data_IF_852228870933
#
_entry.id   IF_852228870933
#
_cell.length_a   1.000
_cell.length_b   1.000
_cell.length_c   1.000
_cell.angle_alpha   90.00
_cell.angle_beta   90.00
_cell.angle_gamma   90.00
#
_symmetry.space_group_name_H-M   'P 1'
#
loop_
_entity.id
_entity.type
_entity.pdbx_description
1 polymer ?
#
# COMPACT_ATOMS: atom_id res chain seq x y z
N UNK A 1 -7.26 -17.99 -25.42
CA UNK A 1 -5.79 -17.34 -25.42
C UNK A 1 -6.01 -17.05 -23.56
N UNK A 2 -5.09 -17.60 -23.13
CA UNK A 2 -5.02 -16.92 -21.72
C UNK A 2 -4.14 -15.99 -21.56
N UNK A 3 -4.80 -15.12 -20.70
CA UNK A 3 -3.89 -13.44 -19.96
C UNK A 3 -2.84 -15.14 -19.25
N UNK A 4 -1.58 -14.61 -19.69
CA UNK A 4 -0.39 -15.02 -18.73
C UNK A 4 -0.10 -13.75 -17.61
N UNK A 5 0.22 -14.48 -16.20
CA UNK A 5 0.23 -14.24 -15.37
C UNK A 5 0.87 -12.69 -15.19
N UNK A 6 0.84 -11.38 -15.01
CA UNK A 6 1.40 -10.43 -14.85
C UNK A 6 2.87 -10.64 -14.10
N UNK A 7 4.13 -10.35 -15.29
CA UNK A 7 5.40 -10.92 -15.00
C UNK A 7 5.89 -10.28 -13.45
N UNK A 8 5.85 -10.62 -12.03
CA UNK A 8 5.84 -10.33 -10.93
C UNK A 8 7.25 -9.72 -10.96
N UNK A 9 7.28 -7.84 -11.08
CA UNK A 9 8.61 -7.25 -10.84
C UNK A 9 9.49 -7.74 -9.68
N UNK A 10 10.70 -7.59 -9.74
CA UNK A 10 11.39 -8.38 -8.47
C UNK A 10 11.20 -7.35 -7.60
N UNK A 11 10.94 -7.12 -6.08
CA UNK A 11 10.60 -6.11 -5.39
C UNK A 11 12.07 -5.90 -5.03
N UNK A 12 12.39 -4.34 -4.85
CA UNK A 12 13.28 -4.11 -5.02
C UNK A 12 13.14 -3.97 -2.82
N UNK A 13 14.03 -4.05 -1.75
CA UNK A 13 13.83 -3.74 -0.56
C UNK A 13 13.83 -2.12 -0.51
N UNK A 14 14.61 -1.79 -1.12
CA UNK A 14 14.69 -0.17 -1.19
C UNK A 14 13.59 0.91 -1.12
N UNK A 15 12.37 -0.21 -1.95
CA UNK A 15 10.93 0.99 -2.55
C UNK A 15 9.69 0.49 -1.30
N UNK A 16 10.69 -0.40 -0.02
CA UNK A 16 9.58 -0.60 1.41
C UNK A 16 9.90 0.68 2.07
N UNK A 17 9.21 1.34 2.29
CA UNK A 17 9.31 2.82 3.24
C UNK A 17 8.64 3.13 4.28
N UNK A 18 8.01 3.83 5.39
CA UNK A 18 7.20 3.78 6.32
C UNK A 18 6.35 4.79 5.53
N UNK A 19 4.91 4.02 5.74
CA UNK A 19 4.01 4.50 5.32
C UNK A 19 3.85 6.62 5.72
N UNK A 20 4.57 6.60 6.58
CA UNK A 20 4.35 8.28 6.87
C UNK A 20 5.54 9.31 6.23
N UNK A 21 6.26 8.30 5.23
CA UNK A 21 7.10 9.20 4.43
C UNK A 21 6.72 8.82 3.37
N UNK A 22 5.52 8.14 3.28
CA UNK A 22 4.87 8.36 1.41
C UNK A 22 4.18 9.45 2.26
N UNK A 23 3.19 9.44 2.87
CA UNK A 23 2.58 10.74 3.25
C UNK A 23 3.06 11.82 3.03
N UNK A 24 4.46 12.61 3.32
CA UNK A 24 4.91 13.74 3.23
C UNK A 24 5.06 14.02 1.99
N UNK A 25 5.77 13.17 1.40
CA UNK A 25 5.84 12.70 -0.20
C UNK A 25 4.88 13.00 -1.10
N UNK A 26 4.02 12.60 -0.93
CA UNK A 26 2.57 12.65 -1.36
C UNK A 26 2.14 14.30 -1.25
N UNK A 27 2.21 14.65 -0.04
CA UNK A 27 1.53 16.39 -0.22
C UNK A 27 2.40 16.81 -0.01
N UNK A 28 3.87 16.93 -0.25
CA UNK A 28 5.06 17.37 -0.96
C UNK A 28 4.20 17.52 -2.23
N UNK A 29 4.70 16.65 -3.47
CA UNK A 29 3.95 16.66 -4.89
C UNK A 29 2.77 17.07 -5.07
N UNK A 30 1.85 17.22 -4.04
CA UNK A 30 0.34 17.48 -4.16
C UNK A 30 -0.54 16.38 -5.08
N UNK A 31 0.05 15.12 -4.86
CA UNK A 31 -0.60 13.76 -5.50
C UNK A 31 -1.90 13.46 -4.66
N UNK A 32 -1.72 13.74 -3.19
CA UNK A 32 -2.54 13.12 -2.31
C UNK A 32 -2.56 14.01 -0.70
N UNK A 33 -4.12 14.60 -0.05
CA UNK A 33 -3.96 14.81 1.11
C UNK A 33 -3.37 13.50 2.06
N UNK A 34 -2.76 13.65 3.59
CA UNK A 34 -2.83 12.99 4.26
C UNK A 34 -4.09 12.02 4.88
N UNK A 35 -5.10 13.35 4.79
CA UNK A 35 -6.56 12.77 5.54
C UNK A 35 -7.02 11.48 4.41
N UNK A 36 -6.83 11.84 2.96
CA UNK A 36 -7.15 10.51 1.75
C UNK A 36 -6.01 9.41 2.16
N UNK A 37 -4.67 9.49 2.10
CA UNK A 37 -3.93 8.38 2.36
C UNK A 37 -4.43 7.19 3.46
N UNK A 38 -4.27 8.46 4.71
CA UNK A 38 -4.94 7.64 5.93
C UNK A 38 -6.05 7.36 6.17
N UNK A 39 -7.02 7.50 5.28
CA UNK A 39 -8.50 6.89 4.92
C UNK A 39 -8.17 5.56 4.26
N UNK A 40 -7.35 5.27 3.15
CA UNK A 40 -7.14 4.11 2.62
C UNK A 40 -6.57 2.84 3.45
N UNK A 41 -5.88 4.16 4.58
CA UNK A 41 -4.66 2.56 5.17
C UNK A 41 -5.59 2.50 5.99
N UNK A 42 -6.66 3.06 6.86
CA UNK A 42 -7.72 2.83 7.93
C UNK A 42 -8.00 1.67 7.63
N UNK A 43 -8.94 1.61 6.13
CA UNK A 43 -9.70 0.34 5.51
C UNK A 43 -8.92 -0.45 4.30
N UNK A 44 -7.47 -0.57 5.03
CA UNK A 44 -6.80 -1.28 4.04
C UNK A 44 -7.05 -2.72 4.05
N UNK A 45 -8.04 -3.43 4.59
CA UNK A 45 -7.63 -4.91 4.34
C UNK A 45 -9.26 -5.02 3.76
N UNK A 46 -10.41 -4.25 4.02
CA UNK A 46 -11.58 -3.70 2.71
C UNK A 46 -11.20 -3.67 1.67
N UNK A 47 -10.31 -2.82 1.45
CA UNK A 47 -10.05 -1.87 -0.16
C UNK A 47 -8.67 -2.82 -0.64
N UNK A 48 -8.27 -4.37 0.03
CA UNK A 48 -7.49 -4.95 -1.00
C UNK A 48 -6.00 -4.22 -0.73
N UNK A 49 -5.90 -3.46 -0.21
CA UNK A 49 -4.64 -2.92 0.11
C UNK A 49 -3.53 -3.98 0.86
N UNK A 50 -3.79 -4.33 1.73
CA UNK A 50 -3.13 -5.30 2.36
C UNK A 50 -3.01 -6.61 1.52
N UNK A 51 -3.98 -7.14 0.98
CA UNK A 51 -3.99 -8.48 -0.13
C UNK A 51 -3.22 -8.27 -1.35
N UNK A 52 -2.72 -6.97 -1.67
CA UNK A 52 -2.12 -6.67 -3.55
C UNK A 52 -0.87 -7.00 -2.49
N UNK A 53 -0.26 -6.46 -1.53
CA UNK A 53 1.22 -6.85 -1.07
C UNK A 53 1.14 -5.03 -1.43
N UNK A 54 0.84 -3.89 -1.74
CA UNK A 54 0.94 -2.31 -1.55
C UNK A 54 1.12 -2.27 0.20
N UNK A 55 0.36 -2.72 0.93
CA UNK A 55 0.72 -2.39 2.00
C UNK A 55 1.07 -3.40 3.45
N UNK A 56 2.41 -3.54 4.15
CA UNK A 56 2.83 -4.46 5.07
C UNK A 56 2.48 -3.65 6.36
N UNK A 57 2.05 -4.92 7.35
CA UNK A 57 2.01 -4.34 8.85
C UNK A 57 3.08 -5.41 9.38
N UNK A 58 3.61 -4.37 10.03
CA UNK A 58 5.11 -5.01 10.71
C UNK A 58 4.58 -5.19 12.35
N UNK A 59 4.51 -5.79 13.52
CA UNK A 59 3.84 -5.33 15.13
C UNK A 59 5.44 -6.08 15.32
N UNK A 60 5.85 -4.98 16.09
CA UNK A 60 6.90 -5.36 17.20
C UNK A 60 6.86 -5.99 18.07
N UNK A 61 5.96 -6.70 18.43
CA UNK A 61 5.77 -7.79 19.12
C UNK A 61 4.36 -8.49 19.13
N UNK A 62 3.99 -9.93 18.74
CA UNK A 62 3.12 -10.79 18.58
C UNK A 62 1.66 -10.04 19.64
N UNK A 63 1.97 -9.31 20.21
CA UNK A 63 0.90 -9.19 21.26
C UNK A 63 0.76 -7.13 21.12
N UNK A 64 1.22 -6.59 20.50
CA UNK A 64 1.13 -5.36 19.87
C UNK A 64 -0.06 -5.22 19.61
N UNK A 65 -0.72 -4.05 20.08
CA UNK A 65 -2.42 -3.59 19.46
C UNK A 65 -2.73 -2.78 18.06
N UNK A 66 -1.71 -2.45 18.18
CA UNK A 66 -1.28 -1.31 16.78
C UNK A 66 0.06 -1.46 15.82
N UNK A 67 -0.16 -2.44 14.59
CA UNK A 67 0.89 -2.37 13.78
C UNK A 67 1.68 -0.90 13.26
N UNK A 68 2.98 -1.44 12.85
CA UNK A 68 3.93 -0.35 11.88
C UNK A 68 3.19 -0.41 10.52
N UNK A 69 2.75 0.20 9.89
CA UNK A 69 2.82 0.56 8.25
C UNK A 69 3.60 1.12 7.20
N UNK A 70 4.45 -0.05 6.63
CA UNK A 70 5.02 0.41 5.53
C UNK A 70 4.40 -0.33 4.15
N UNK A 71 4.62 0.82 3.13
CA UNK A 71 4.80 0.97 1.93
C UNK A 71 5.48 0.26 0.82
N UNK A 72 4.90 -0.91 0.09
CA UNK A 72 5.50 -1.21 -1.02
C UNK A 72 5.33 -0.09 -2.64
N UNK A 73 6.45 0.70 -2.64
CA UNK A 73 6.00 1.42 -3.68
C UNK A 73 5.50 1.37 -4.63
N UNK A 74 5.67 0.33 -5.68
CA UNK A 74 5.24 -0.39 -7.01
C UNK A 74 4.37 -0.51 -7.00
N UNK A 75 4.03 -1.36 -5.53
CA UNK A 75 2.40 -2.10 -5.61
C UNK A 75 1.62 -1.32 -5.15
N UNK A 76 1.84 -0.34 -4.53
CA UNK A 76 1.24 0.96 -4.12
C UNK A 76 0.20 1.76 -5.18
N UNK A 77 1.49 2.07 -6.25
CA UNK A 77 0.98 2.81 -7.48
C UNK A 77 0.38 1.66 -8.76
N UNK A 78 0.79 0.41 -8.37
CA UNK A 78 -0.06 -0.37 -8.97
C UNK A 78 -1.63 -0.71 -8.95
N UNK A 79 -1.81 -0.34 -7.33
CA UNK A 79 -2.76 -0.65 -6.93
C UNK A 79 -3.74 0.77 -7.14
N UNK A 80 -3.24 1.83 -7.21
CA UNK A 80 -3.61 3.02 -7.48
C UNK A 80 -4.31 2.53 -9.17
N UNK A 81 -3.33 2.48 -9.90
CA UNK A 81 -3.75 2.50 -11.30
C UNK A 81 -4.49 1.62 -11.84
N UNK A 82 -4.70 0.16 -11.01
CA UNK A 82 -5.38 -0.55 -11.21
C UNK A 82 -7.13 -0.61 -10.56
N UNK A 83 -7.17 0.38 -10.09
CA UNK A 83 -8.02 1.17 -9.16
C UNK A 83 -8.68 0.07 -8.52
N UNK A 84 -9.38 -0.17 -7.15
CA UNK A 84 -10.60 -0.23 -6.70
C UNK A 84 -11.39 -1.46 -6.72
N UNK A 85 -11.10 -2.43 -7.23
CA UNK A 85 -11.86 -3.32 -7.53
C UNK A 85 -11.63 -4.75 -6.77
N UNK A 86 -12.71 -4.41 -5.43
CA UNK A 86 -13.39 -4.96 -4.90
C UNK A 86 -14.30 -4.44 -3.93
N UNK A 87 -15.39 -3.92 -3.86
CA UNK A 87 -16.59 -4.08 -3.29
C UNK A 87 -17.82 -4.04 -4.30
N UNK A 88 -18.31 -5.38 -4.77
CA UNK A 88 -19.93 -5.55 -5.68
C UNK A 88 -20.31 -6.51 -4.68
#
# INVERSE_FOLDING_TARGET
MTPSPTASTPLDLSDIVPFADLIRECEKKGIATKGQLTWWARYRHENGLTSSGALVEKRANPRSKRPMLFVVRPRFIDWLANGHQAAA
#
